data_IF_032306716467
#
_entry.id   IF_032306716467
#
_cell.length_a   1.000
_cell.length_b   1.000
_cell.length_c   1.000
_cell.angle_alpha   90.00
_cell.angle_beta   90.00
_cell.angle_gamma   90.00
#
_symmetry.space_group_name_H-M   'P 1'
#
loop_
_entity.id
_entity.type
_entity.pdbx_description
1 polymer ?
#
# COMPACT_ATOMS: atom_id res chain seq x y z
N UNK A 1 12.40 22.45 -0.78
CA UNK A 1 10.73 21.94 -0.54
C UNK A 1 11.22 20.53 -0.66
N UNK A 2 11.70 20.20 0.06
CA UNK A 2 11.82 18.40 -0.41
C UNK A 2 10.49 17.92 0.02
N UNK A 3 9.50 17.74 -1.23
CA UNK A 3 8.20 16.94 -1.01
C UNK A 3 8.87 15.14 -0.97
N UNK A 4 9.37 14.95 0.50
CA UNK A 4 9.79 13.51 1.14
C UNK A 4 8.28 12.70 0.38
N UNK A 5 8.14 12.28 -0.59
CA UNK A 5 7.60 11.15 -0.45
C UNK A 5 7.56 9.94 0.50
N UNK A 6 6.96 10.10 1.27
CA UNK A 6 7.37 8.81 2.47
C UNK A 6 6.63 7.32 1.65
N UNK A 7 7.59 7.05 0.65
CA UNK A 7 7.53 5.60 0.68
C UNK A 7 7.86 4.87 1.29
N UNK A 8 7.47 3.74 2.06
CA UNK A 8 7.65 3.14 3.26
C UNK A 8 8.40 2.04 2.33
N UNK A 9 9.30 2.76 2.05
CA UNK A 9 9.90 0.87 2.19
C UNK A 9 10.31 -0.19 2.82
N UNK A 10 9.77 -1.48 2.97
CA UNK A 10 9.83 -2.72 3.40
C UNK A 10 10.61 -3.95 3.11
N UNK A 11 11.14 -4.18 3.35
CA UNK A 11 12.17 -5.89 2.77
C UNK A 11 12.19 -5.95 1.20
N UNK A 12 12.77 -4.42 0.48
CA UNK A 12 12.86 -4.10 -0.36
C UNK A 12 11.28 -4.02 -1.48
N UNK A 13 10.51 -4.13 -0.92
CA UNK A 13 9.16 -3.37 -1.19
C UNK A 13 8.89 -1.73 -0.95
N UNK A 14 8.65 -1.07 -1.90
CA UNK A 14 7.96 -0.16 -2.05
C UNK A 14 6.15 -0.16 -1.39
N UNK A 15 6.22 0.50 -0.31
CA UNK A 15 4.47 0.27 0.33
C UNK A 15 4.39 1.74 0.03
N UNK A 16 2.89 1.54 -0.81
CA UNK A 16 1.75 2.85 -0.97
C UNK A 16 0.92 2.20 -0.18
N UNK A 17 0.11 2.79 0.89
CA UNK A 17 -1.21 2.51 1.18
C UNK A 17 -1.86 3.82 0.45
N UNK A 18 -3.14 3.28 0.05
CA UNK A 18 -4.05 5.07 -0.26
C UNK A 18 -5.70 4.31 0.46
N UNK A 19 -6.30 5.08 0.86
CA UNK A 19 -7.67 5.09 0.97
C UNK A 19 -8.86 5.74 -0.36
N UNK A 20 -9.25 5.29 -0.83
CA UNK A 20 -10.47 5.85 -1.42
C UNK A 20 -11.46 6.06 -1.45
N UNK A 21 -12.15 7.24 -1.25
CA UNK A 21 -13.38 7.17 -0.65
C UNK A 21 -14.20 6.75 -1.65
N UNK A 22 -15.49 5.72 -1.37
CA UNK A 22 -16.54 6.09 -1.93
C UNK A 22 -17.91 6.76 -1.88
N UNK A 23 -18.76 6.76 -2.55
CA UNK A 23 -19.89 7.79 -3.02
C UNK A 23 -20.63 7.82 -1.58
N UNK A 24 -20.80 6.73 -0.72
CA UNK A 24 -21.69 6.29 0.19
C UNK A 24 -20.75 7.02 1.95
N UNK A 25 -19.41 7.50 1.35
CA UNK A 25 -18.53 8.09 2.36
C UNK A 25 -17.79 6.96 3.19
N UNK A 26 -18.00 5.63 2.32
CA UNK A 26 -17.02 4.87 3.23
C UNK A 26 -15.65 5.05 2.34
N UNK A 27 -14.65 5.04 3.08
CA UNK A 27 -13.28 4.37 2.64
C UNK A 27 -12.65 3.07 2.30
N UNK A 28 -12.48 3.06 0.94
CA UNK A 28 -11.80 1.59 0.78
C UNK A 28 -10.51 1.96 0.95
N UNK A 29 -9.64 0.32 1.87
CA UNK A 29 -8.33 0.48 1.40
C UNK A 29 -7.90 -0.03 0.78
N UNK A 30 -7.15 0.45 -0.31
CA UNK A 30 -6.54 0.72 -1.58
C UNK A 30 -4.76 0.43 -0.79
N UNK A 31 -4.11 -0.35 -1.86
CA UNK A 31 -2.58 -0.77 -1.64
C UNK A 31 -2.06 -0.48 -2.53
N UNK A 32 -0.59 -0.15 -2.91
CA UNK A 32 -0.01 -0.47 -3.96
C UNK A 32 1.64 -0.70 -3.66
N UNK A 33 2.22 -1.95 -3.96
CA UNK A 33 3.45 -2.45 -3.71
C UNK A 33 4.20 -2.44 -4.69
N UNK A 34 5.38 -2.18 -4.79
CA UNK A 34 6.11 -2.04 -5.83
C UNK A 34 7.39 -2.83 -5.02
N UNK A 35 8.29 -3.89 -5.54
CA UNK A 35 9.26 -4.27 -5.77
C UNK A 35 10.37 -4.24 -6.42
N UNK A 36 11.52 -3.29 -6.75
CA UNK A 36 12.27 -3.03 -7.40
C UNK A 36 12.89 -4.19 -7.66
N UNK A 37 12.95 -4.99 -8.74
CA UNK A 37 13.73 -5.59 -9.74
C UNK A 37 15.16 -5.92 -9.24
N UNK A 38 16.00 -6.71 -9.17
CA UNK A 38 17.77 -6.70 -9.31
C UNK A 38 17.90 -5.62 -11.21
N UNK A 39 19.06 -5.04 -11.02
CA UNK A 39 19.37 -4.38 -12.17
C UNK A 39 18.88 -4.29 -13.34
N UNK A 40 18.59 -5.55 -13.67
CA UNK A 40 17.64 -6.06 -15.39
C UNK A 40 16.36 -6.40 -15.27
N UNK A 41 15.31 -6.55 -14.21
CA UNK A 41 14.20 -7.12 -14.15
C UNK A 41 13.24 -6.14 -13.83
N UNK A 42 12.47 -6.01 -14.72
CA UNK A 42 10.98 -5.32 -14.62
C UNK A 42 10.68 -4.84 -13.07
N UNK A 43 10.30 -4.04 -12.83
CA UNK A 43 9.65 -3.94 -10.97
C UNK A 43 8.35 -4.72 -11.57
N UNK A 44 8.48 -5.46 -10.24
CA UNK A 44 6.73 -5.89 -10.33
C UNK A 44 6.08 -5.55 -9.09
N UNK A 45 4.89 -5.13 -9.27
CA UNK A 45 3.66 -3.90 -8.93
C UNK A 45 2.58 -4.69 -8.75
N UNK A 46 2.12 -5.17 -7.46
CA UNK A 46 1.14 -5.71 -6.75
C UNK A 46 0.19 -4.57 -6.42
N UNK A 47 -1.07 -4.57 -7.14
CA UNK A 47 -2.02 -4.04 -6.56
C UNK A 47 -3.57 -4.83 -6.34
N UNK A 48 -4.03 -3.86 -4.95
CA UNK A 48 -5.04 -4.80 -4.46
C UNK A 48 -5.98 -3.10 -3.83
N UNK A 49 -7.33 -3.24 -4.31
CA UNK A 49 -8.11 -2.80 -4.49
C UNK A 49 -9.22 -3.30 -3.05
N UNK A 50 -9.58 -2.21 -2.35
CA UNK A 50 -10.81 -2.75 -1.28
C UNK A 50 -10.16 -4.22 -0.51
N UNK A 51 -9.42 -3.56 0.21
CA UNK A 51 -9.06 -5.02 1.23
C UNK A 51 -9.93 -4.67 2.47
N UNK A 52 -10.37 -3.57 2.53
CA UNK A 52 -11.63 -3.91 3.60
C UNK A 52 -12.29 -2.37 3.26
N UNK A 53 -13.24 -1.59 4.40
CA UNK A 53 -14.21 -0.91 4.14
C UNK A 53 -14.08 -0.09 5.18
N UNK A 54 -13.70 1.23 5.35
CA UNK A 54 -13.64 1.98 7.15
C UNK A 54 -14.62 3.10 6.81
N UNK A 55 -14.66 3.64 8.34
CA UNK A 55 -15.98 4.83 8.33
C UNK A 55 -14.82 6.33 7.87
N UNK A 56 -13.25 5.58 8.15
CA UNK A 56 -12.20 6.86 7.62
C UNK A 56 -10.92 6.58 7.15
N UNK A 57 -10.81 7.29 6.64
CA UNK A 57 -9.33 7.51 5.50
C UNK A 57 -8.33 7.16 6.61
N UNK A 58 -8.05 7.54 7.61
CA UNK A 58 -6.59 6.99 8.86
C UNK A 58 -7.48 5.75 9.16
N UNK A 59 -7.90 4.95 9.30
CA UNK A 59 -8.74 3.63 9.44
C UNK A 59 -7.99 2.68 8.42
N UNK A 60 -8.28 3.15 6.96
CA UNK A 60 -8.65 2.14 5.99
C UNK A 60 -6.79 2.42 5.18
N UNK A 61 -5.58 3.92 5.72
CA UNK A 61 -4.89 3.81 5.36
C UNK A 61 -4.04 2.64 6.24
N UNK A 62 -4.06 2.98 7.97
CA UNK A 62 -3.50 1.93 9.17
C UNK A 62 -3.59 0.83 8.49
N UNK A 63 -4.93 0.04 8.48
CA UNK A 63 -5.42 -0.78 7.72
C UNK A 63 -4.37 -1.78 6.67
N UNK A 64 -4.06 -0.90 5.59
CA UNK A 64 -3.51 -1.03 4.07
C UNK A 64 -1.84 -1.20 4.54
N UNK A 65 -1.81 -0.48 5.79
CA UNK A 65 -0.32 -0.20 5.56
C UNK A 65 0.25 -1.71 6.58
N UNK A 66 -0.78 -1.64 7.17
CA UNK A 66 -0.43 -2.98 8.08
C UNK A 66 -0.47 -3.92 7.09
N UNK A 67 -1.20 -4.58 6.82
CA UNK A 67 -1.63 -5.84 6.25
C UNK A 67 -0.64 -6.05 4.86
N UNK A 68 -0.12 -4.63 4.34
CA UNK A 68 1.07 -4.68 3.40
C UNK A 68 2.33 -5.58 4.23
N UNK A 69 2.81 -4.85 5.29
CA UNK A 69 4.04 -6.02 5.89
C UNK A 69 3.59 -6.99 5.97
N UNK A 70 2.32 -7.99 6.70
CA UNK A 70 2.54 -8.84 6.84
C UNK A 70 1.89 -10.10 5.18
N UNK A 71 1.61 -9.24 4.81
CA UNK A 71 2.10 -9.68 2.80
C UNK A 71 3.26 -9.94 2.30
N UNK A 72 4.14 -8.70 2.58
CA UNK A 72 5.70 -9.12 2.17
C UNK A 72 6.32 -9.91 3.31
N UNK A 73 6.04 -10.05 4.89
CA UNK A 73 6.65 -11.21 5.60
C UNK A 73 5.89 -12.59 5.11
N UNK A 74 4.93 -12.78 4.85
CA UNK A 74 4.36 -14.25 4.12
C UNK A 74 4.61 -14.55 3.17
N UNK A 75 5.76 -13.63 2.59
CA UNK A 75 5.81 -13.86 1.16
C UNK A 75 7.43 -13.93 0.75
N UNK A 76 8.18 -13.43 1.80
CA UNK A 76 9.79 -13.63 2.04
C UNK A 76 10.33 -14.67 2.88
#
# INVERSE_FOLDING_TARGET
MQNSQHHHQYNGYSISPSAHQLPDGWFAANLQLVRAGALDADPVAYHFYALDYFDTETQALGHAATWARDWVDNRG
#
